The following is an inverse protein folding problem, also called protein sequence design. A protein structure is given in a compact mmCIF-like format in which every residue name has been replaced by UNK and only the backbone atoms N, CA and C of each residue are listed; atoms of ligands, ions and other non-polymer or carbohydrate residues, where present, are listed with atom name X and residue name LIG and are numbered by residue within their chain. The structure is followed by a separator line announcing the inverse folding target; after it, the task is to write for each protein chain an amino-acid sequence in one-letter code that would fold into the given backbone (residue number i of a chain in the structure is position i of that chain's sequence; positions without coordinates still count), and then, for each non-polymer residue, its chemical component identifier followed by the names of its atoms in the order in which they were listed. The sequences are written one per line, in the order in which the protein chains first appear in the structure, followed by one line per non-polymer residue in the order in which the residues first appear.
data_IF_303041993710
#
_entry.id   IF_303041993710
#
_cell.length_a   1.000
_cell.length_b   1.000
_cell.length_c   1.000
_cell.angle_alpha   90.00
_cell.angle_beta   90.00
_cell.angle_gamma   90.00
#
_symmetry.space_group_name_H-M   'P 1'
#
loop_
_entity.id
_entity.type
_entity.pdbx_description
1 polymer ?
#
# COMPACT_ATOMS: atom_id res chain seq x y z
N UNK A 1 10.02 27.44 10.35
CA UNK A 1 10.53 27.29 9.18
C UNK A 1 12.27 26.47 9.43
N UNK A 2 12.09 25.44 10.61
CA UNK A 2 13.38 24.65 10.67
C UNK A 2 13.55 23.70 10.00
N UNK A 3 12.72 23.28 9.57
CA UNK A 3 12.44 21.96 8.89
C UNK A 3 13.12 21.87 7.53
N UNK A 4 12.99 23.01 6.61
CA UNK A 4 14.24 22.90 5.64
C UNK A 4 15.18 23.58 5.47
N UNK A 5 15.86 24.04 6.80
CA UNK A 5 17.18 24.59 7.14
C UNK A 5 17.90 22.79 7.70
N UNK A 6 19.07 22.33 6.40
CA UNK A 6 20.00 21.57 6.75
C UNK A 6 20.65 21.52 7.79
N UNK A 7 19.87 21.20 9.12
CA UNK A 7 20.95 21.01 10.39
C UNK A 7 20.60 19.45 10.40
N UNK A 8 20.92 18.77 10.09
CA UNK A 8 21.36 16.89 10.67
C UNK A 8 20.33 16.57 9.78
N UNK A 9 21.42 14.91 9.86
CA UNK A 9 20.59 13.49 9.66
C UNK A 9 20.58 13.26 8.10
N UNK A 10 21.15 12.17 7.80
CA UNK A 10 20.95 11.57 6.36
C UNK A 10 20.06 11.57 5.52
N UNK A 11 18.56 11.89 6.31
CA UNK A 11 16.92 11.53 5.39
C UNK A 11 16.81 12.23 3.82
N UNK A 12 17.70 13.26 3.56
CA UNK A 12 17.34 13.62 2.23
C UNK A 12 18.63 14.00 1.56
N UNK A 13 19.01 14.03 0.43
CA UNK A 13 20.17 14.42 -0.14
C UNK A 13 19.87 15.83 -0.31
N UNK A 14 21.51 16.55 -0.18
CA UNK A 14 21.65 17.59 -0.82
C UNK A 14 20.50 18.34 -2.16
N UNK A 15 20.67 17.39 -3.36
CA UNK A 15 19.89 17.96 -4.69
C UNK A 15 18.27 18.01 -4.34
N UNK A 16 18.07 17.22 -3.50
CA UNK A 16 16.52 16.98 -3.26
C UNK A 16 15.96 17.80 -2.02
N UNK A 17 16.94 18.50 -1.50
CA UNK A 17 16.87 19.39 0.00
C UNK A 17 16.20 20.68 -0.83
N UNK A 18 17.43 21.32 -1.78
CA UNK A 18 17.88 22.70 -2.62
C UNK A 18 16.09 22.77 -3.76
N UNK A 19 15.92 21.31 -4.24
CA UNK A 19 14.32 21.23 -4.80
C UNK A 19 13.43 21.86 -3.94
N UNK A 20 13.11 20.85 -2.95
CA UNK A 20 12.39 21.14 -2.16
C UNK A 20 12.08 22.85 -1.70
N UNK A 21 13.29 23.04 -1.30
CA UNK A 21 13.49 24.58 -0.89
C UNK A 21 12.77 25.56 -1.84
N UNK A 22 13.08 25.40 -3.31
CA UNK A 22 12.68 26.18 -4.39
C UNK A 22 11.62 26.26 -4.74
N UNK A 23 10.88 24.65 -4.24
CA UNK A 23 9.22 24.60 -4.86
C UNK A 23 8.45 25.22 -3.23
N UNK A 24 8.82 24.89 -2.09
CA UNK A 24 8.12 25.28 -0.87
C UNK A 24 8.26 26.73 -0.68
N UNK A 25 9.41 27.61 -1.13
CA UNK A 25 9.62 28.72 -0.81
C UNK A 25 9.36 30.00 -2.04
N UNK A 26 10.02 29.40 -3.06
CA UNK A 26 9.93 30.62 -4.30
C UNK A 26 8.83 30.03 -4.88
N UNK A 27 7.63 29.85 -5.05
CA UNK A 27 6.31 29.61 -5.58
C UNK A 27 5.36 30.43 -4.74
N UNK A 28 4.76 31.51 -5.50
CA UNK A 28 3.65 31.71 -5.24
C UNK A 28 2.38 31.40 -4.55
N UNK A 29 2.13 30.17 -5.51
CA UNK A 29 0.84 29.73 -5.50
C UNK A 29 1.16 28.39 -4.06
N UNK A 30 2.39 28.40 -3.50
CA UNK A 30 2.10 27.14 -2.39
C UNK A 30 2.36 27.78 -0.81
N UNK A 31 1.15 27.63 -0.06
CA UNK A 31 0.98 28.14 1.22
C UNK A 31 1.69 27.35 2.47
N UNK A 32 2.48 27.40 3.42
CA UNK A 32 2.81 26.86 4.30
C UNK A 32 1.99 26.90 5.64
N UNK A 33 1.22 26.13 6.33
CA UNK A 33 0.69 26.49 7.68
C UNK A 33 0.97 25.21 8.29
N UNK A 34 1.31 25.48 9.64
CA UNK A 34 1.57 25.04 10.70
C UNK A 34 0.29 24.56 11.16
N UNK A 35 -0.15 22.83 11.72
CA UNK A 35 -0.95 22.49 12.06
C UNK A 35 -0.91 21.21 13.04
N UNK A 36 -1.61 21.22 14.41
CA UNK A 36 -0.97 20.46 15.83
C UNK A 36 -2.08 19.41 15.36
N UNK A 37 -3.36 18.76 14.58
CA UNK A 37 -4.24 18.00 14.80
C UNK A 37 -4.28 17.99 13.65
N UNK A 38 -3.90 16.80 12.63
CA UNK A 38 -4.66 16.19 11.63
C UNK A 38 -5.36 15.05 11.72
N UNK A 39 -6.74 15.06 11.65
CA UNK A 39 -7.50 14.13 11.56
C UNK A 39 -7.50 13.45 9.74
N UNK A 40 -6.34 12.38 9.48
CA UNK A 40 -6.93 11.69 8.99
C UNK A 40 -8.18 11.30 7.89
N UNK A 41 -8.88 11.17 8.59
CA UNK A 41 -10.37 10.91 7.98
C UNK A 41 -10.90 12.48 7.36
N UNK A 42 -10.33 13.49 7.56
CA UNK A 42 -10.83 14.90 6.96
C UNK A 42 -10.74 15.18 5.65
N UNK A 43 -9.31 14.01 4.86
CA UNK A 43 -8.74 14.41 3.62
C UNK A 43 -9.56 13.66 2.80
N UNK A 44 -10.33 12.38 3.28
CA UNK A 44 -11.60 11.66 2.39
C UNK A 44 -12.52 12.17 2.33
N UNK A 45 -13.08 13.56 2.39
CA UNK A 45 -14.18 14.30 1.63
C UNK A 45 -13.80 14.26 0.02
N UNK A 46 -14.35 13.24 -0.48
CA UNK A 46 -14.97 13.16 -1.81
C UNK A 46 -16.26 13.88 -1.87
N UNK A 47 -16.38 15.39 -2.82
CA UNK A 47 -17.57 15.84 -3.43
C UNK A 47 -18.64 14.70 -3.66
N UNK A 48 -18.10 13.56 -3.48
CA UNK A 48 -19.60 12.36 -3.82
C UNK A 48 -20.54 12.41 -2.67
N UNK A 49 -21.58 12.69 -3.13
CA UNK A 49 -22.78 12.49 -2.26
C UNK A 49 -22.69 11.77 -1.18
N UNK A 50 -23.11 11.16 -0.64
CA UNK A 50 -23.30 10.40 0.52
C UNK A 50 -24.33 9.65 0.13
N UNK A 51 -24.62 8.81 -1.37
CA UNK A 51 -25.10 7.66 -1.82
C UNK A 51 -24.39 7.02 -1.09
N UNK A 52 -25.19 5.86 -0.70
CA UNK A 52 -24.78 4.34 0.67
C UNK A 52 -23.54 4.13 -0.09
N UNK A 53 -22.38 4.45 0.68
CA UNK A 53 -21.26 3.02 0.47
C UNK A 53 -22.11 1.41 0.23
N UNK A 54 -22.47 1.00 -0.59
CA UNK A 54 -22.48 -0.36 -0.95
C UNK A 54 -21.50 -0.78 -1.11
N UNK A 55 -20.72 -1.15 0.02
CA UNK A 55 -19.45 -1.70 -0.26
C UNK A 55 -19.84 -3.10 -0.30
N UNK A 56 -20.12 -3.44 -1.65
CA UNK A 56 -20.84 -4.95 -2.17
C UNK A 56 -19.04 -5.53 -2.61
N UNK A 57 -18.69 -6.55 -1.59
CA UNK A 57 -17.36 -7.08 -1.64
C UNK A 57 -17.50 -7.93 -3.15
N UNK A 58 -18.53 -8.61 -3.41
CA UNK A 58 -18.33 -9.63 -4.28
C UNK A 58 -18.39 -8.96 -5.73
N UNK A 59 -18.37 -7.81 -5.98
CA UNK A 59 -18.84 -7.06 -7.39
C UNK A 59 -17.13 -6.34 -7.47
N UNK A 60 -16.73 -6.06 -6.00
CA UNK A 60 -15.17 -5.49 -6.03
C UNK A 60 -14.32 -6.91 -6.04
N UNK A 61 -14.45 -7.76 -5.95
CA UNK A 61 -13.67 -9.16 -6.05
C UNK A 61 -14.23 -9.78 -7.47
N UNK A 62 -15.34 -9.33 -8.27
CA UNK A 62 -14.99 -9.37 -9.56
C UNK A 62 -14.87 -8.56 -10.73
N UNK A 63 -14.57 -7.44 -9.77
CA UNK A 63 -13.83 -6.30 -10.62
C UNK A 63 -12.45 -6.53 -10.36
N UNK A 64 -11.82 -6.74 -9.41
CA UNK A 64 -10.37 -7.75 -9.28
C UNK A 64 -9.81 -8.52 -9.81
N UNK A 65 -10.84 -9.90 -10.42
CA UNK A 65 -10.70 -10.47 -10.70
C UNK A 65 -10.52 -10.53 -12.38
N UNK A 66 -11.43 -9.44 -12.52
CA UNK A 66 -11.57 -9.23 -14.27
C UNK A 66 -10.50 -8.80 -15.28
N UNK A 67 -9.60 -8.04 -13.86
CA UNK A 67 -7.95 -7.34 -14.67
C UNK A 67 -7.25 -8.38 -14.94
N UNK A 68 -7.60 -9.71 -14.22
CA UNK A 68 -6.37 -11.19 -14.84
C UNK A 68 -7.29 -11.88 -15.51
N UNK A 69 -8.04 -11.77 -16.80
CA UNK A 69 -8.85 -12.69 -17.35
C UNK A 69 -8.04 -14.07 -17.89
N UNK A 70 -6.85 -14.22 -18.05
CA UNK A 70 -5.44 -14.88 -18.21
C UNK A 70 -5.36 -16.16 -16.73
N UNK A 71 -6.05 -15.68 -15.93
CA UNK A 71 -5.52 -16.31 -14.94
C UNK A 71 -6.68 -17.43 -14.54
N UNK A 72 -6.46 -19.24 -14.67
CA UNK A 72 -6.86 -20.01 -14.34
C UNK A 72 -7.01 -20.90 -13.31
N UNK A 73 -7.76 -22.02 -13.39
CA UNK A 73 -7.53 -22.79 -12.01
C UNK A 73 -7.28 -24.01 -12.61
N UNK A 74 -5.71 -23.73 -13.46
CA UNK A 74 -5.56 -25.57 -14.65
C UNK A 74 -4.01 -25.05 -14.18
N UNK A 75 -3.29 -25.86 -14.24
CA UNK A 75 -1.69 -25.83 -14.00
C UNK A 75 -1.16 -25.26 -15.33
N UNK A 76 0.19 -24.40 -15.43
CA UNK A 76 0.83 -24.26 -16.39
C UNK A 76 1.22 -25.25 -17.24
N UNK A 77 1.17 -25.27 -18.93
CA UNK A 77 2.09 -26.73 -19.22
C UNK A 77 3.77 -26.25 -18.79
N UNK A 78 4.33 -24.85 -18.53
CA UNK A 78 5.52 -25.01 -18.38
C UNK A 78 5.70 -23.85 -17.18
N UNK A 79 5.68 -23.99 -16.04
CA UNK A 79 5.30 -23.61 -14.48
C UNK A 79 7.51 -23.47 -14.88
N UNK A 80 7.54 -22.74 -14.16
CA UNK A 80 9.13 -21.95 -13.91
C UNK A 80 9.25 -22.88 -12.46
N UNK A 81 8.17 -22.48 -11.49
CA UNK A 81 7.93 -23.25 -9.89
C UNK A 81 6.48 -23.54 -9.47
N UNK A 82 6.42 -24.50 -8.88
CA UNK A 82 5.19 -25.10 -8.18
C UNK A 82 5.29 -25.02 -6.76
N UNK A 83 4.89 -23.58 -6.41
CA UNK A 83 4.20 -23.24 -5.01
C UNK A 83 3.37 -23.83 -4.68
N UNK A 84 3.19 -24.32 -3.51
CA UNK A 84 2.55 -24.70 -2.56
C UNK A 84 2.31 -23.88 -1.45
N UNK A 85 1.46 -23.20 -0.81
CA UNK A 85 1.32 -22.49 0.22
C UNK A 85 0.10 -22.96 1.54
N UNK A 86 0.37 -23.33 2.84
CA UNK A 86 -0.34 -23.63 3.54
C UNK A 86 -0.40 -22.13 4.53
N UNK A 87 -1.46 -22.11 4.78
CA UNK A 87 -1.63 -20.40 6.11
C UNK A 87 -2.43 -21.71 7.27
N UNK A 88 -1.54 -21.19 8.57
CA UNK A 88 -2.17 -21.89 9.81
C UNK A 88 -2.37 -20.38 10.54
N UNK A 89 -4.10 -20.86 10.92
CA UNK A 89 -4.14 -20.04 12.36
C UNK A 89 -4.90 -20.56 13.18
N UNK A 90 -4.56 -20.41 14.79
CA UNK A 90 -5.25 -20.74 15.47
C UNK A 90 -5.35 -19.69 16.80
N UNK A 91 -5.91 -19.86 17.79
CA UNK A 91 -6.36 -18.79 19.28
C UNK A 91 -5.95 -20.10 19.91
N UNK A 92 -5.14 -19.44 20.83
CA UNK A 92 -4.47 -20.12 22.54
C UNK A 92 -4.80 -19.36 23.23
N UNK A 93 -5.03 -19.37 24.65
CA UNK A 93 -5.66 -18.80 25.64
C UNK A 93 -5.84 -17.08 25.47
N UNK A 94 -7.05 -17.06 23.93
CA UNK A 94 -6.92 -15.57 24.15
C UNK A 94 -5.78 -14.62 22.92
N UNK A 95 -5.21 -15.64 22.46
CA UNK A 95 -3.99 -14.49 21.61
C UNK A 95 -3.90 -15.52 20.11
N UNK A 96 -4.16 -14.85 19.38
CA UNK A 96 -4.13 -15.26 18.11
C UNK A 96 -2.44 -15.65 17.55
N UNK A 97 -2.53 -16.70 17.22
CA UNK A 97 -1.27 -17.26 16.14
C UNK A 97 -1.24 -17.27 14.41
N UNK A 98 -0.52 -17.23 13.84
CA UNK A 98 -0.49 -17.00 12.26
C UNK A 98 0.57 -17.50 12.37
N UNK A 99 0.85 -18.88 11.01
CA UNK A 99 2.03 -19.40 9.88
C UNK A 99 1.77 -19.23 8.76
N UNK A 100 3.05 -18.73 8.21
CA UNK A 100 2.63 -19.25 6.70
C UNK A 100 3.95 -19.60 6.30
N UNK A 101 4.10 -20.61 5.35
CA UNK A 101 4.91 -21.84 4.92
C UNK A 101 4.98 -21.91 3.28
N UNK A 102 5.55 -21.04 2.45
CA UNK A 102 5.76 -21.12 0.94
C UNK A 102 6.64 -22.27 0.61
N UNK A 103 6.42 -23.52 0.10
CA UNK A 103 6.98 -24.45 -0.09
C UNK A 103 7.06 -24.53 -1.83
N UNK A 104 7.96 -24.57 -2.66
CA UNK A 104 9.27 -25.15 -4.19
C UNK A 104 8.79 -26.60 -3.89
N UNK A 105 8.45 -27.03 -5.17
CA UNK A 105 8.38 -28.60 -5.45
C UNK A 105 9.54 -28.44 -7.13
N UNK A 106 10.86 -28.29 -6.87
CA UNK A 106 11.45 -28.55 -8.07
C UNK A 106 10.99 -29.58 -8.81
N UNK A 107 10.52 -29.84 -10.26
CA UNK A 107 10.14 -31.01 -10.96
C UNK A 107 11.89 -31.93 -10.66
N UNK A 108 11.53 -33.01 -9.85
CA UNK A 108 13.12 -33.64 -10.03
C UNK A 108 13.83 -34.05 -11.19
N UNK A 109 14.91 -33.88 -11.48
CA UNK A 109 15.66 -34.02 -12.69
C UNK A 109 15.92 -35.78 -12.91
#
# INVERSE_FOLDING_TARGET
MAVLEQKGSHWLSSSRMLQYQAILREQDDVQLQTTSHLNPAEFLRSEVIEDELVHDCVEMIEQVYSSRQDLKDEPLDTADWELFTDGSSFVENGTRGTGFDPRDVSPES
#
